data_IF_277206310232
#
_entry.id   IF_277206310232
#
_cell.length_a   1.000
_cell.length_b   1.000
_cell.length_c   1.000
_cell.angle_alpha   90.00
_cell.angle_beta   90.00
_cell.angle_gamma   90.00
#
_symmetry.space_group_name_H-M   'P 1'
#
loop_
_entity.id
_entity.type
_entity.pdbx_description
1 polymer ?
#
# COMPACT_ATOMS: atom_id res chain seq x y z
N UNK A 1 -3.34 -5.81 8.51
CA UNK A 1 -2.69 -5.10 7.00
C UNK A 1 -1.74 -5.83 6.43
N UNK A 2 -1.65 -5.97 5.06
CA UNK A 2 -0.39 -7.20 3.99
C UNK A 2 0.76 -6.27 4.96
N UNK A 3 1.15 -5.66 5.55
CA UNK A 3 2.32 -5.44 5.49
C UNK A 3 3.11 -4.43 4.55
N UNK A 4 1.84 -3.61 3.57
CA UNK A 4 2.56 -2.72 2.61
C UNK A 4 2.17 -1.38 3.32
N UNK A 5 2.89 -0.64 3.35
CA UNK A 5 3.34 1.05 3.49
C UNK A 5 2.34 1.80 2.83
N UNK A 6 0.83 1.34 2.03
CA UNK A 6 0.01 1.97 1.54
C UNK A 6 -1.32 1.94 1.73
N UNK A 7 -2.34 3.22 1.89
CA UNK A 7 -3.28 3.17 2.18
C UNK A 7 -4.46 2.71 0.77
N UNK A 8 -5.42 1.43 0.42
CA UNK A 8 -6.14 0.91 -0.57
C UNK A 8 -7.00 -0.21 -0.12
N UNK A 9 -8.11 0.87 0.47
CA UNK A 9 -9.37 -0.49 0.93
C UNK A 9 -10.02 -0.28 -0.50
N UNK A 10 -10.68 -1.80 -0.51
CA UNK A 10 -11.18 -2.34 -1.98
C UNK A 10 -12.42 -3.18 -1.06
N UNK A 11 -13.60 -3.44 -2.28
CA UNK A 11 -14.36 -4.31 -1.84
C UNK A 11 -14.05 -5.26 -2.34
N UNK A 12 -13.87 -6.95 -2.07
CA UNK A 12 -13.56 -8.28 -2.91
C UNK A 12 -14.95 -8.57 -2.64
N UNK A 13 -15.43 -9.51 -3.82
CA UNK A 13 -16.20 -10.36 -3.82
C UNK A 13 -15.59 -11.99 -4.07
N UNK A 14 -15.70 -12.62 -3.50
CA UNK A 14 -15.07 -14.18 -3.33
C UNK A 14 -16.25 -15.24 -3.98
N UNK A 15 -16.19 -16.17 -4.66
CA UNK A 15 -17.86 -16.93 -5.14
C UNK A 15 -16.64 -18.55 -5.28
N UNK A 16 -17.49 -19.20 -4.24
CA UNK A 16 -16.65 -20.60 -5.08
C UNK A 16 -18.42 -21.82 -5.75
N UNK A 17 -18.63 -22.54 -6.42
CA UNK A 17 -19.12 -23.27 -6.53
C UNK A 17 -19.30 -24.46 -5.90
N UNK A 18 -18.11 -24.62 -5.45
CA UNK A 18 -17.98 -26.02 -4.32
C UNK A 18 -17.96 -25.51 -3.03
N UNK A 19 -17.88 -24.63 -2.60
CA UNK A 19 -17.53 -24.19 -1.42
C UNK A 19 -16.32 -23.84 -1.37
N UNK A 20 -16.14 -22.66 -0.47
CA UNK A 20 -14.93 -22.25 0.06
C UNK A 20 -14.15 -23.55 1.41
N UNK A 21 -13.25 -24.98 1.12
CA UNK A 21 -12.41 -25.39 1.76
C UNK A 21 -12.03 -24.77 2.98
N UNK A 22 -12.57 -24.59 4.27
CA UNK A 22 -12.29 -24.11 5.36
C UNK A 22 -10.56 -24.46 5.65
N UNK A 23 -9.74 -25.36 5.16
CA UNK A 23 -8.46 -25.59 4.92
C UNK A 23 -7.59 -24.92 3.90
N UNK A 24 -8.26 -24.28 2.86
CA UNK A 24 -8.33 -23.31 1.36
C UNK A 24 -7.44 -22.27 1.56
N UNK A 25 -6.31 -22.07 2.62
CA UNK A 25 -5.77 -20.63 1.79
C UNK A 25 -6.25 -19.91 1.06
N UNK A 26 -6.67 -18.27 1.29
CA UNK A 26 -7.41 -17.22 0.65
C UNK A 26 -6.79 -17.24 -0.47
N UNK A 27 -7.82 -17.58 -1.36
CA UNK A 27 -8.01 -17.95 -2.44
C UNK A 27 -7.20 -16.97 -3.50
N UNK A 28 -6.95 -15.67 -3.02
CA UNK A 28 -5.80 -14.90 -4.12
C UNK A 28 -4.30 -15.09 -4.20
N UNK A 29 -3.72 -15.33 -4.88
CA UNK A 29 -2.05 -15.92 -4.62
C UNK A 29 -1.34 -14.63 -3.77
N UNK A 30 -2.21 -13.62 -3.78
CA UNK A 30 -0.90 -12.00 -2.90
C UNK A 30 -1.85 -12.60 -1.31
N UNK A 31 -2.30 -13.34 -0.85
CA UNK A 31 -2.90 -13.65 0.30
C UNK A 31 -2.17 -15.10 0.77
N UNK A 32 -1.66 -16.39 0.03
CA UNK A 32 -0.78 -17.80 -0.08
C UNK A 32 0.22 -17.20 1.49
N UNK A 33 -0.50 -17.94 1.98
CA UNK A 33 0.72 -18.69 3.40
C UNK A 33 0.34 -17.04 4.64
N UNK A 34 -0.79 -16.58 4.33
CA UNK A 34 -1.71 -15.31 5.24
C UNK A 34 -2.70 -15.84 5.46
N UNK A 35 -2.60 -15.51 7.45
CA UNK A 35 -3.87 -16.07 8.02
C UNK A 35 -4.44 -14.66 8.47
N UNK A 36 -5.98 -14.50 8.55
CA UNK A 36 -6.79 -13.45 8.91
C UNK A 36 -7.01 -13.94 10.22
N UNK A 37 -6.97 -13.35 11.48
CA UNK A 37 -7.25 -13.11 12.72
C UNK A 37 -9.16 -12.51 13.19
N UNK A 38 -9.69 -12.90 14.06
CA UNK A 38 -10.84 -12.51 14.16
C UNK A 38 -11.26 -10.79 14.15
N UNK A 39 -10.54 -10.27 13.92
CA UNK A 39 -10.59 -8.85 14.29
C UNK A 39 -10.48 -8.43 12.58
N UNK A 40 -9.48 -8.89 11.89
CA UNK A 40 -9.78 -8.93 10.53
C UNK A 40 -8.32 -8.81 10.18
N UNK A 41 -7.33 -8.94 10.82
CA UNK A 41 -5.88 -8.41 10.75
C UNK A 41 -4.98 -9.54 10.20
N UNK A 42 -4.01 -9.35 9.10
CA UNK A 42 -3.13 -10.10 8.49
C UNK A 42 -2.15 -11.13 9.63
N UNK A 43 -1.54 -11.90 9.90
CA UNK A 43 -1.03 -12.59 10.51
C UNK A 43 -0.28 -13.62 10.10
N UNK A 44 0.96 -13.44 10.36
CA UNK A 44 1.62 -14.43 9.83
C UNK A 44 1.53 -15.99 10.59
N UNK A 45 1.78 -17.48 9.34
CA UNK A 45 0.73 -18.60 9.86
C UNK A 45 1.65 -18.88 11.10
N UNK A 46 2.99 -18.70 10.88
CA UNK A 46 3.73 -19.69 11.62
C UNK A 46 4.73 -19.02 13.07
N UNK A 47 4.06 -17.57 13.70
CA UNK A 47 4.35 -17.07 14.87
C UNK A 47 2.64 -16.05 15.38
N UNK A 48 1.64 -16.45 14.35
CA UNK A 48 0.86 -16.11 14.93
C UNK A 48 0.90 -14.24 15.20
N UNK A 49 2.15 -13.72 14.47
CA UNK A 49 2.09 -12.07 14.85
C UNK A 49 1.62 -11.37 13.88
N UNK A 50 1.53 -10.25 14.26
CA UNK A 50 1.21 -9.37 12.96
C UNK A 50 2.17 -9.11 12.29
N UNK A 51 1.50 -8.82 10.73
CA UNK A 51 2.89 -8.84 9.85
C UNK A 51 3.52 -7.01 9.89
N UNK A 52 4.94 -7.44 9.81
CA UNK A 52 5.14 -5.89 10.28
C UNK A 52 5.12 -5.00 9.12
N UNK A 53 4.78 -3.40 8.74
CA UNK A 53 4.39 -2.61 7.75
C UNK A 53 6.02 -2.46 7.27
N UNK A 54 6.29 -2.98 6.10
CA UNK A 54 7.61 -2.50 5.80
C UNK A 54 7.73 -0.40 5.40
N UNK A 55 8.67 -0.16 5.46
CA UNK A 55 9.17 1.12 5.23
C UNK A 55 8.70 1.19 3.63
N UNK A 56 8.70 3.12 3.27
CA UNK A 56 8.41 3.34 1.88
C UNK A 56 9.84 3.07 1.15
N UNK A 57 10.86 3.38 2.07
CA UNK A 57 12.36 2.99 1.66
C UNK A 57 11.97 1.93 1.09
N UNK A 58 11.48 0.46 0.86
CA UNK A 58 11.74 -0.58 0.33
C UNK A 58 11.36 -0.92 -0.89
N UNK A 59 10.61 0.57 -1.28
CA UNK A 59 9.73 0.84 -2.64
C UNK A 59 10.12 1.74 -3.32
N UNK A 60 11.41 2.64 -2.83
CA UNK A 60 11.51 3.42 -3.26
C UNK A 60 12.74 3.02 -4.38
N UNK A 61 12.91 3.61 -5.23
CA UNK A 61 14.43 2.95 -6.38
C UNK A 61 15.17 3.26 -5.73
N UNK A 62 16.25 2.95 -5.03
CA UNK A 62 17.68 3.48 -4.18
C UNK A 62 18.57 2.93 -5.42
N UNK A 63 18.69 2.08 -6.41
CA UNK A 63 19.21 1.53 -7.38
C UNK A 63 19.61 2.46 -8.56
N UNK A 64 19.06 3.52 -8.56
CA UNK A 64 20.40 4.55 -9.05
C UNK A 64 20.04 4.41 -10.85
N UNK A 65 18.93 3.93 -11.37
CA UNK A 65 18.30 4.45 -12.68
C UNK A 65 17.85 5.43 -12.94
N UNK A 66 18.56 6.67 -13.64
CA UNK A 66 18.69 7.84 -13.16
C UNK A 66 16.79 8.76 -13.05
N UNK A 67 16.20 8.29 -12.11
CA UNK A 67 14.85 9.21 -12.09
C UNK A 67 15.48 10.39 -12.24
N UNK A 68 14.36 11.18 -13.29
CA UNK A 68 14.46 12.79 -13.87
C UNK A 68 13.86 13.29 -11.95
N UNK A 69 14.85 12.86 -10.70
CA UNK A 69 13.91 13.78 -9.64
C UNK A 69 13.30 15.12 -10.25
N UNK A 70 14.13 16.31 -11.11
CA UNK A 70 13.39 17.02 -11.73
C UNK A 70 11.81 17.30 -12.10
N UNK A 71 12.03 16.20 -12.97
CA UNK A 71 10.34 15.86 -13.35
C UNK A 71 9.68 15.40 -12.41
N UNK A 72 9.65 14.90 -11.64
CA UNK A 72 9.19 14.76 -10.37
C UNK A 72 8.97 15.44 -9.14
N UNK A 73 10.08 16.75 -9.20
CA UNK A 73 9.60 17.96 -8.13
C UNK A 73 8.27 18.24 -8.44
N UNK A 74 7.64 18.60 -7.48
CA UNK A 74 6.33 19.49 -7.38
C UNK A 74 7.14 21.17 -7.75
N UNK A 75 5.99 21.75 -8.52
CA UNK A 75 6.31 22.82 -8.93
C UNK A 75 6.20 23.70 -7.92
N UNK A 76 6.79 24.78 -7.51
CA UNK A 76 7.04 25.86 -6.66
C UNK A 76 5.74 26.46 -6.67
N UNK A 77 4.97 26.66 -7.24
CA UNK A 77 3.26 27.08 -7.14
C UNK A 77 2.24 26.27 -7.01
N UNK A 78 2.29 25.10 -7.00
CA UNK A 78 1.92 23.84 -6.29
C UNK A 78 1.61 23.82 -4.70
N UNK A 79 2.89 23.73 -4.48
CA UNK A 79 3.45 24.22 -2.73
C UNK A 79 2.88 25.48 -2.09
N UNK A 80 2.93 26.34 -3.00
CA UNK A 80 2.36 27.98 -2.26
C UNK A 80 1.40 27.89 -1.98
N UNK A 81 0.47 27.22 -3.45
CA UNK A 81 -1.07 27.16 -3.09
C UNK A 81 -1.60 26.07 -2.60
N UNK A 82 -1.12 24.92 -2.15
CA UNK A 82 -1.59 23.73 -1.36
C UNK A 82 -0.66 22.88 -0.48
N UNK A 83 0.17 23.62 0.06
CA UNK A 83 1.26 23.16 0.83
C UNK A 83 0.22 22.36 2.40
N UNK A 84 -0.74 23.25 2.51
CA UNK A 84 -1.78 22.67 3.83
C UNK A 84 -2.80 21.48 3.61
N UNK A 85 -2.60 20.44 2.14
CA UNK A 85 -3.46 19.79 2.01
C UNK A 85 -2.35 18.51 1.53
N UNK A 86 -0.90 18.29 1.40
CA UNK A 86 0.15 18.15 1.03
C UNK A 86 0.30 16.83 2.17
N UNK A 87 -0.02 15.20 1.94
CA UNK A 87 0.22 14.39 2.77
C UNK A 87 1.69 13.68 2.49
N UNK A 88 2.20 14.81 2.96
CA UNK A 88 3.63 15.03 3.17
C UNK A 88 4.83 13.47 4.17
N UNK A 89 5.42 12.24 3.51
CA UNK A 89 5.79 11.19 3.81
C UNK A 89 7.39 11.34 3.26
N UNK A 90 8.17 10.47 4.68
CA UNK A 90 9.96 10.48 3.71
C UNK A 90 9.53 8.87 3.76
N UNK A 91 11.17 8.54 3.80
CA UNK A 91 11.43 7.18 3.04
C UNK A 91 11.29 6.09 4.41
N UNK A 92 11.19 6.70 5.54
CA UNK A 92 11.25 5.57 6.90
C UNK A 92 9.62 5.88 7.54
N UNK A 93 8.55 6.55 6.19
CA UNK A 93 7.36 6.26 6.59
C UNK A 93 7.09 5.01 6.16
N UNK A 94 5.66 4.48 7.22
CA UNK A 94 4.96 3.27 7.15
C UNK A 94 3.41 3.70 6.38
N UNK A 95 3.44 4.56 6.09
CA UNK A 95 2.33 4.83 5.35
C UNK A 95 2.13 5.66 4.15
N UNK A 96 1.01 5.57 3.49
CA UNK A 96 0.89 6.84 2.27
C UNK A 96 -0.77 7.09 2.01
N UNK A 97 -0.93 8.02 1.53
CA UNK A 97 -2.53 8.13 0.91
C UNK A 97 -2.43 7.16 -0.43
N UNK A 98 -3.58 6.83 -0.71
CA UNK A 98 -4.37 6.22 -1.48
C UNK A 98 -3.78 7.00 -3.28
N UNK A 99 -2.85 6.39 -4.38
CA UNK A 99 -2.97 7.24 -5.19
C UNK A 99 -3.81 6.84 -6.61
N UNK A 100 -4.54 8.19 -6.83
CA UNK A 100 -5.56 8.28 -7.79
C UNK A 100 -5.32 8.66 -9.36
N UNK A 101 -6.17 8.18 -10.04
CA UNK A 101 -5.77 8.52 -11.16
C UNK A 101 -5.65 9.98 -11.69
N UNK A 102 -5.96 10.45 -11.17
CA UNK A 102 -5.56 11.99 -11.23
C UNK A 102 -4.92 12.15 -10.45
N UNK A 103 -3.53 11.81 -9.74
CA UNK A 103 -2.34 11.94 -9.20
C UNK A 103 -1.68 12.76 -10.12
N UNK A 104 -0.37 13.25 -9.86
CA UNK A 104 0.27 14.48 -10.76
C UNK A 104 -0.50 15.01 -11.43
N UNK A 105 -1.86 15.16 -12.26
CA UNK A 105 -2.36 15.28 -13.37
C UNK A 105 -3.75 16.39 -13.10
N UNK A 106 -4.03 16.43 -11.41
CA UNK A 106 -4.88 17.14 -11.37
C UNK A 106 -4.86 18.30 -10.81
N UNK A 107 -5.60 19.76 -11.78
CA UNK A 107 -5.35 21.08 -11.68
C UNK A 107 -6.19 21.16 -10.63
N UNK A 108 -5.61 21.69 -9.52
CA UNK A 108 -6.51 22.39 -8.42
C UNK A 108 -6.05 23.46 -8.22
#
# INVERSE_FOLDING_TARGET
ALGIPYTRERYYLMASLRGFNDAAATPHPAFAGRMIDDDGAFIDPHTALPVECAQLDAYVDSTGRSIDTESLTLKPETVRNYWKFLDVVTPASRRCATFTAGYASTVF
#
